data_IF_296165621627
#
_entry.id   IF_296165621627
#
_cell.length_a   1.000
_cell.length_b   1.000
_cell.length_c   1.000
_cell.angle_alpha   90.00
_cell.angle_beta   90.00
_cell.angle_gamma   90.00
#
_symmetry.space_group_name_H-M   'P 1'
#
loop_
_entity.id
_entity.type
_entity.pdbx_description
1 polymer ?
#
# COMPACT_ATOMS: atom_id res chain seq x y z
N UNK A 1 -17.68 -3.05 19.99
CA UNK A 1 -17.22 -1.67 19.71
C UNK A 1 -16.04 -1.97 18.56
N UNK A 2 -15.55 -2.88 17.63
CA UNK A 2 -14.63 -2.78 16.49
C UNK A 2 -14.59 -2.14 15.55
N UNK A 3 -16.11 -1.62 14.89
CA UNK A 3 -15.71 -0.54 13.70
C UNK A 3 -14.99 0.57 13.68
N UNK A 4 -14.29 1.39 14.81
CA UNK A 4 -13.62 2.67 14.67
C UNK A 4 -12.02 2.57 14.58
N UNK A 5 -11.74 1.22 15.04
CA UNK A 5 -10.21 0.80 15.22
C UNK A 5 -9.65 0.12 13.49
N UNK A 6 -10.97 -0.96 13.22
CA UNK A 6 -10.91 -1.31 11.81
C UNK A 6 -10.52 -0.39 10.53
N UNK A 7 -11.85 0.90 10.71
CA UNK A 7 -11.70 2.01 10.36
C UNK A 7 -10.01 2.31 10.15
N UNK A 8 -9.62 3.03 11.46
CA UNK A 8 -8.42 3.82 11.50
C UNK A 8 -7.23 2.87 10.73
N UNK A 9 -7.42 1.65 11.03
CA UNK A 9 -6.54 0.58 10.22
C UNK A 9 -6.83 0.62 8.94
N UNK A 10 -7.53 0.82 8.13
CA UNK A 10 -8.24 0.72 6.84
C UNK A 10 -7.65 2.17 6.51
N UNK A 11 -8.07 3.20 6.60
CA UNK A 11 -7.26 4.36 6.47
C UNK A 11 -5.71 4.48 6.72
N UNK A 12 -4.67 4.14 7.74
CA UNK A 12 -3.19 4.03 7.54
C UNK A 12 -3.07 3.31 6.38
N UNK A 13 -3.57 2.38 5.80
CA UNK A 13 -2.82 1.18 4.40
C UNK A 13 -3.51 2.23 3.55
N UNK A 14 -4.54 3.12 3.28
CA UNK A 14 -4.94 4.08 2.31
C UNK A 14 -4.35 5.03 2.06
N UNK A 15 -4.15 5.82 3.32
CA UNK A 15 -3.19 6.87 3.29
C UNK A 15 -1.70 6.57 2.77
N UNK A 16 -0.99 5.79 3.32
CA UNK A 16 -0.04 5.35 3.04
C UNK A 16 0.83 5.41 1.27
N UNK A 17 -0.45 4.42 1.06
CA UNK A 17 -0.77 4.03 -0.37
C UNK A 17 -0.60 5.17 -1.34
N UNK A 18 -1.60 5.95 -0.96
CA UNK A 18 -1.97 7.45 -1.89
C UNK A 18 -0.97 8.44 -1.83
N UNK A 19 0.15 8.40 -0.69
CA UNK A 19 1.47 9.05 -0.20
C UNK A 19 2.55 8.46 -0.83
N UNK A 20 2.64 7.28 -1.56
CA UNK A 20 3.59 6.84 -1.35
C UNK A 20 4.19 6.67 -3.15
N UNK A 21 2.16 6.29 -3.82
CA UNK A 21 2.18 6.20 -5.53
C UNK A 21 2.38 7.74 -5.86
N UNK A 22 1.77 8.50 -4.86
CA UNK A 22 2.04 9.90 -5.63
C UNK A 22 3.34 10.70 -5.88
N UNK A 23 4.19 10.08 -4.65
CA UNK A 23 5.62 10.45 -4.64
C UNK A 23 6.54 9.73 -5.37
N UNK A 24 5.97 8.74 -6.31
CA UNK A 24 6.56 7.85 -6.59
C UNK A 24 6.45 7.92 -8.24
N UNK A 25 5.17 8.64 -8.49
CA UNK A 25 4.57 9.38 -10.07
C UNK A 25 4.89 10.73 -10.20
N UNK A 26 5.59 11.05 -9.10
CA UNK A 26 6.03 12.71 -9.51
C UNK A 26 7.71 12.49 -9.15
N UNK A 27 8.51 11.65 -9.14
CA UNK A 27 9.64 11.34 -8.43
C UNK A 27 10.19 11.68 -7.21
N UNK A 28 9.50 12.19 -6.38
CA UNK A 28 9.27 12.88 -5.32
C UNK A 28 9.81 12.11 -3.77
N UNK A 29 10.47 12.31 -3.13
CA UNK A 29 11.17 11.78 -1.93
C UNK A 29 10.17 11.13 -1.10
N UNK A 30 9.69 10.33 -0.83
CA UNK A 30 8.81 9.53 0.52
C UNK A 30 9.32 8.85 1.70
N UNK A 31 9.60 9.35 2.85
CA UNK A 31 9.48 8.92 3.89
C UNK A 31 8.50 7.76 4.94
N UNK A 32 8.70 6.83 4.72
CA UNK A 32 7.02 5.73 5.65
C UNK A 32 7.83 5.74 6.82
N UNK A 33 8.57 6.29 7.58
CA UNK A 33 8.50 6.86 8.79
C UNK A 33 7.76 8.09 9.42
N UNK A 34 8.05 8.86 8.49
CA UNK A 34 6.67 9.73 8.77
C UNK A 34 5.27 9.11 8.95
N UNK A 35 4.96 9.10 9.68
CA UNK A 35 3.49 8.54 9.75
C UNK A 35 2.41 9.79 9.94
N UNK A 36 1.87 10.35 9.45
CA UNK A 36 0.92 11.26 9.65
C UNK A 36 -0.50 10.97 10.93
N UNK A 37 -0.11 12.49 11.61
CA UNK A 37 -1.18 12.20 12.95
C UNK A 37 -3.08 12.18 12.42
N UNK A 38 -3.81 11.35 12.86
CA UNK A 38 -5.14 10.67 11.89
C UNK A 38 -6.18 10.89 13.38
N UNK A 39 -5.66 10.67 14.85
CA UNK A 39 -6.18 10.84 15.49
C UNK A 39 -5.72 11.20 16.91
N UNK A 40 -6.18 12.54 17.68
CA UNK A 40 -6.04 12.19 19.13
C UNK A 40 -6.31 11.15 20.05
N UNK A 41 -6.84 10.42 19.33
CA UNK A 41 -7.24 9.13 20.32
C UNK A 41 -5.89 8.22 19.98
N UNK A 42 -5.08 8.08 21.05
CA UNK A 42 -3.92 7.62 21.24
C UNK A 42 -4.79 5.79 20.43
N UNK A 43 -5.52 5.10 20.92
CA UNK A 43 -5.87 3.52 20.53
C UNK A 43 -6.52 4.18 18.86
N UNK A 44 -7.03 4.98 18.08
CA UNK A 44 -7.39 5.11 16.99
C UNK A 44 -5.90 5.33 16.26
N UNK A 45 -4.97 6.59 16.75
CA UNK A 45 -3.83 6.45 16.26
C UNK A 45 -2.58 5.36 16.46
N UNK A 46 -2.09 4.67 17.44
CA UNK A 46 -2.38 3.18 17.44
C UNK A 46 -2.94 2.29 16.01
N UNK A 47 -3.87 2.59 16.05
CA UNK A 47 -4.54 1.34 15.29
C UNK A 47 -3.75 1.94 13.60
N UNK A 48 -4.34 3.04 12.88
CA UNK A 48 -3.64 3.78 12.01
C UNK A 48 -2.18 3.56 11.83
N UNK A 49 -1.35 3.60 12.67
CA UNK A 49 0.19 3.44 12.52
C UNK A 49 0.58 1.48 12.03
N UNK A 50 -0.29 1.02 13.00
CA UNK A 50 -0.14 -0.28 12.49
C UNK A 50 -0.35 -0.98 11.25
N UNK A 51 -1.48 0.05 10.65
CA UNK A 51 -2.21 -0.01 9.20
C UNK A 51 -1.13 0.63 8.16
N UNK A 52 -0.71 1.75 8.24
CA UNK A 52 0.18 2.68 7.66
C UNK A 52 1.68 1.67 7.60
N UNK A 53 1.99 0.80 8.36
CA UNK A 53 3.71 0.32 8.10
C UNK A 53 3.21 -1.12 7.44
N UNK A 54 1.69 -2.21 7.70
CA UNK A 54 1.07 -3.03 7.21
C UNK A 54 1.50 -3.16 5.66
N UNK A 55 1.72 -2.04 5.27
CA UNK A 55 1.82 -1.56 3.30
C UNK A 55 3.15 -1.99 2.86
N UNK A 56 3.20 -2.79 1.82
CA UNK A 56 4.52 -3.56 1.51
C UNK A 56 4.69 -3.27 0.15
N UNK A 57 6.05 -3.05 -0.24
CA UNK A 57 6.64 -2.16 -1.44
C UNK A 57 5.58 -3.11 -2.74
N UNK A 58 5.06 -4.23 -2.58
CA UNK A 58 4.74 -4.56 -3.77
C UNK A 58 3.35 -4.36 -3.93
N UNK A 59 2.47 -3.67 -2.74
CA UNK A 59 1.37 -3.52 -3.19
C UNK A 59 1.64 -1.63 -3.88
N UNK A 60 2.67 -1.41 -3.16
CA UNK A 60 2.80 0.28 -4.01
C UNK A 60 3.09 0.33 -5.58
N UNK A 61 4.01 -1.24 -5.80
CA UNK A 61 4.27 -1.36 -6.97
C UNK A 61 3.24 -1.86 -7.93
N UNK A 62 2.12 -2.52 -7.84
CA UNK A 62 1.24 -2.88 -8.01
C UNK A 62 -0.06 -1.76 -8.10
N UNK A 63 0.40 -1.14 -7.97
CA UNK A 63 -0.65 0.50 -8.05
C UNK A 63 -0.26 1.28 -8.92
N UNK A 64 1.39 1.75 -8.51
CA UNK A 64 2.19 2.54 -10.07
C UNK A 64 2.05 1.90 -11.08
N UNK A 65 2.19 0.31 -11.31
CA UNK A 65 1.98 -0.14 -12.85
C UNK A 65 0.33 -0.22 -13.29
N UNK A 66 -0.58 0.32 -12.29
CA UNK A 66 -1.98 0.15 -12.71
C UNK A 66 -2.34 -1.14 -12.60
N UNK A 67 -1.64 -2.22 -12.04
CA UNK A 67 -2.24 -3.25 -11.54
C UNK A 67 -3.03 -3.93 -10.50
N UNK A 68 -4.39 -3.76 -10.73
CA UNK A 68 -5.04 -3.72 -9.40
C UNK A 68 -4.77 -4.82 -8.39
N UNK A 69 -4.18 -5.99 -9.02
CA UNK A 69 -3.54 -7.16 -7.88
C UNK A 69 -2.35 -7.73 -8.75
N UNK A 70 -1.72 -8.30 -7.47
CA UNK A 70 -0.50 -9.18 -8.36
C UNK A 70 -1.07 -10.00 -8.78
N UNK A 71 -2.05 -11.13 -8.74
CA UNK A 71 -2.65 -11.78 -9.44
C UNK A 71 -2.94 -11.27 -11.20
N UNK A 72 -3.29 -9.94 -11.42
CA UNK A 72 -3.32 -9.26 -12.53
C UNK A 72 -1.86 -8.98 -12.92
N UNK A 73 -0.96 -8.62 -11.78
CA UNK A 73 0.44 -7.97 -12.88
C UNK A 73 1.18 -9.97 -13.54
N UNK A 74 1.19 -10.93 -12.41
CA UNK A 74 1.43 -11.88 -12.77
C UNK A 74 0.79 -12.49 -14.11
N UNK A 75 -0.24 -12.80 -14.52
CA UNK A 75 -1.05 -12.96 -15.71
C UNK A 75 -0.77 -11.62 -17.06
N UNK A 76 -0.49 -10.72 -16.68
CA UNK A 76 0.68 -9.63 -17.51
C UNK A 76 1.68 -10.42 -17.88
N UNK A 77 2.43 -10.67 -16.53
CA UNK A 77 4.02 -10.91 -16.94
C UNK A 77 4.00 -11.85 -17.90
N UNK A 78 3.13 -13.44 -17.52
CA UNK A 78 2.74 -14.77 -17.55
C UNK A 78 2.42 -14.29 -19.75
N UNK A 79 1.77 -13.42 -19.74
CA UNK A 79 1.47 -12.89 -21.15
C UNK A 79 2.07 -12.53 -22.10
N UNK A 80 3.24 -11.27 -21.06
CA UNK A 80 4.50 -10.76 -22.10
C UNK A 80 5.70 -11.55 -22.16
N UNK A 81 6.08 -12.44 -21.41
CA UNK A 81 7.59 -13.26 -21.68
C UNK A 81 7.02 -14.72 -22.12
N UNK A 82 5.77 -15.00 -22.16
CA UNK A 82 5.61 -16.30 -22.19
C UNK A 82 5.59 -17.36 -21.07
N UNK A 83 5.23 -18.73 -20.93
CA UNK A 83 5.67 -19.64 -19.91
C UNK A 83 7.17 -20.16 -20.32
N UNK A 84 7.73 -19.51 -19.83
CA UNK A 84 9.30 -20.35 -19.88
C UNK A 84 8.83 -21.20 -18.84
N UNK A 85 8.32 -22.73 -19.66
CA UNK A 85 8.54 -23.97 -18.81
C UNK A 85 10.14 -24.40 -18.46
N UNK A 86 10.46 -24.22 -17.52
CA UNK A 86 11.69 -24.28 -17.29
C UNK A 86 11.72 -25.81 -17.89
N UNK A 87 12.97 -26.08 -18.67
CA UNK A 87 13.84 -27.58 -18.96
C UNK A 87 14.85 -27.35 -17.78
#
# INVERSE_FOLDING_TARGET
>A
MGKNWDWSYQKGREKRMELEVDARMHNMPFDPRKIPLHSHCGTMQSHFNKGWQSVRAIDIQLRVDGQQSYKNAREALKKRFGESNGR
#
